data_IF_837332579002
#
_entry.id   IF_837332579002
#
_cell.length_a   1.000
_cell.length_b   1.000
_cell.length_c   1.000
_cell.angle_alpha   90.00
_cell.angle_beta   90.00
_cell.angle_gamma   90.00
#
_symmetry.space_group_name_H-M   'P 1'
#
loop_
_entity.id
_entity.type
_entity.pdbx_description
1 polymer ?
#
# COMPACT_ATOMS: atom_id res chain seq x y z
N UNK A 1 -20.61 -22.96 -2.72
CA UNK A 1 -20.27 -22.15 -2.03
C UNK A 1 -19.61 -22.26 -0.79
N UNK A 2 -18.15 -21.13 -0.68
CA UNK A 2 -17.52 -20.97 -0.22
C UNK A 2 -17.92 -20.23 1.19
N UNK A 3 -18.09 -20.44 2.69
CA UNK A 3 -18.68 -19.73 3.81
C UNK A 3 -17.77 -18.30 3.41
N UNK A 4 -18.26 -17.19 3.44
CA UNK A 4 -17.78 -15.72 3.75
C UNK A 4 -16.96 -16.00 4.97
N UNK A 5 -16.13 -15.95 5.17
CA UNK A 5 -15.04 -15.93 6.65
C UNK A 5 -15.55 -14.51 6.95
N UNK A 6 -16.02 -13.99 8.12
CA UNK A 6 -16.49 -12.91 8.84
C UNK A 6 -15.29 -12.31 9.39
N UNK A 7 -15.34 -11.54 8.32
CA UNK A 7 -14.11 -9.63 8.28
C UNK A 7 -14.24 -9.12 8.88
N UNK A 8 -13.39 -9.08 10.56
CA UNK A 8 -13.53 -7.84 11.34
C UNK A 8 -12.94 -6.77 10.77
N UNK A 9 -13.81 -5.45 11.07
CA UNK A 9 -13.31 -3.95 10.33
C UNK A 9 -12.61 -3.54 11.91
N UNK A 10 -11.06 -3.12 11.69
CA UNK A 10 -10.65 -2.60 12.51
C UNK A 10 -10.09 -1.23 12.05
N UNK A 11 -9.83 -0.27 12.74
CA UNK A 11 -9.51 1.04 12.22
C UNK A 11 -8.05 1.14 12.35
N UNK A 12 -7.42 2.54 12.93
CA UNK A 12 -6.23 3.09 12.68
C UNK A 12 -5.33 1.59 13.42
N UNK A 13 -4.54 1.69 12.95
CA UNK A 13 -3.64 0.85 13.75
C UNK A 13 -1.74 1.20 13.59
N UNK A 14 -0.88 0.68 14.43
CA UNK A 14 0.56 0.53 14.42
C UNK A 14 1.10 -0.25 13.46
N UNK A 15 2.65 -0.17 13.44
CA UNK A 15 3.50 -1.17 12.76
C UNK A 15 3.13 -2.21 14.11
N UNK A 16 3.61 -2.05 15.14
CA UNK A 16 3.51 -2.57 16.83
C UNK A 16 1.97 -3.52 16.62
N UNK A 17 0.94 -3.11 16.11
CA UNK A 17 -0.16 -4.12 16.04
C UNK A 17 0.17 -5.20 14.98
N UNK A 18 0.70 -4.66 14.20
CA UNK A 18 0.93 -5.94 13.39
C UNK A 18 2.10 -6.91 14.00
N UNK A 19 3.15 -6.78 14.55
CA UNK A 19 4.18 -7.16 15.57
C UNK A 19 3.35 -8.10 16.24
N UNK A 20 2.35 -7.82 16.87
CA UNK A 20 1.44 -8.25 17.48
C UNK A 20 0.48 -9.37 16.79
N UNK A 21 0.46 -9.15 15.80
CA UNK A 21 -0.86 -10.21 15.41
C UNK A 21 0.27 -11.65 14.68
N UNK A 22 1.29 -10.82 14.00
CA UNK A 22 2.34 -11.85 13.61
C UNK A 22 2.96 -12.82 15.14
N UNK A 23 2.86 -12.48 15.71
CA UNK A 23 3.29 -13.30 17.32
C UNK A 23 2.06 -14.04 17.82
N UNK A 24 0.70 -13.69 17.40
CA UNK A 24 -0.42 -14.60 17.36
C UNK A 24 -0.15 -15.75 16.40
N UNK A 25 0.52 -16.08 15.77
CA UNK A 25 0.91 -16.73 14.50
C UNK A 25 0.24 -16.74 12.90
N UNK A 26 -0.74 -15.18 13.18
CA UNK A 26 -1.58 -14.66 11.88
C UNK A 26 -0.44 -14.78 10.84
N UNK A 27 -1.02 -14.90 9.43
CA UNK A 27 0.11 -14.00 8.45
C UNK A 27 -0.65 -12.48 7.90
N UNK A 28 0.38 -11.73 7.91
CA UNK A 28 -0.13 -10.20 7.40
C UNK A 28 0.36 -9.68 6.01
N UNK A 29 -0.58 -9.44 5.37
CA UNK A 29 0.45 -8.90 4.27
C UNK A 29 -0.24 -7.22 4.16
N UNK A 30 1.12 -6.63 4.23
CA UNK A 30 1.01 -5.17 4.13
C UNK A 30 0.70 -4.64 2.66
N UNK A 31 -0.01 -3.79 2.30
CA UNK A 31 0.01 -3.13 1.00
C UNK A 31 0.54 -1.72 1.18
N UNK A 32 1.81 -1.55 1.35
CA UNK A 32 2.37 -0.46 1.82
C UNK A 32 2.69 0.22 0.69
N UNK A 33 2.35 2.08 0.88
CA UNK A 33 2.45 3.36 -0.23
C UNK A 33 4.15 3.32 -0.04
N UNK A 34 4.39 3.57 -1.47
CA UNK A 34 6.29 3.73 -1.65
C UNK A 34 6.47 4.83 -0.35
N UNK A 35 7.74 4.86 -0.31
CA UNK A 35 8.75 6.19 0.41
C UNK A 35 8.68 7.56 -0.09
N UNK A 36 9.48 8.55 -0.02
CA UNK A 36 8.78 9.70 0.00
C UNK A 36 9.85 10.32 -1.39
N UNK A 37 9.48 10.72 -2.25
CA UNK A 37 9.89 10.57 -3.86
C UNK A 37 9.90 12.23 -3.95
N UNK A 38 10.60 12.69 -5.11
CA UNK A 38 10.35 14.03 -5.55
C UNK A 38 8.84 14.26 -6.34
N UNK A 39 8.80 15.86 -6.26
CA UNK A 39 6.95 16.20 -6.72
C UNK A 39 7.04 15.52 -8.11
N UNK A 40 6.31 15.11 -9.12
CA UNK A 40 5.62 14.72 -9.75
C UNK A 40 5.20 15.95 -10.64
N UNK A 41 6.14 15.95 -11.98
CA UNK A 41 5.91 17.19 -13.03
C UNK A 41 4.17 17.54 -13.29
N UNK A 42 3.87 18.34 -13.45
CA UNK A 42 2.67 18.71 -13.79
C UNK A 42 1.75 17.86 -15.20
N UNK A 43 2.91 17.94 -16.08
CA UNK A 43 2.67 17.38 -17.88
C UNK A 43 3.28 15.75 -17.66
N UNK A 44 3.99 15.24 -16.43
CA UNK A 44 4.04 13.81 -16.41
C UNK A 44 3.26 12.97 -17.00
N UNK A 45 2.88 12.29 -17.69
CA UNK A 45 1.75 11.07 -18.22
C UNK A 45 2.32 10.36 -17.63
N UNK A 46 3.52 9.76 -16.94
CA UNK A 46 4.08 7.97 -16.67
C UNK A 46 4.04 8.44 -15.51
N UNK A 47 3.05 9.10 -14.47
CA UNK A 47 3.42 9.27 -12.82
C UNK A 47 4.27 9.18 -12.46
N UNK A 48 5.30 10.01 -13.00
CA UNK A 48 6.67 10.03 -12.16
C UNK A 48 7.68 8.15 -12.25
N UNK A 49 7.30 7.73 -13.08
CA UNK A 49 7.64 5.94 -13.38
C UNK A 49 9.26 5.90 -12.71
N UNK A 50 9.49 6.56 -13.50
CA UNK A 50 11.37 7.03 -13.41
C UNK A 50 12.09 7.39 -12.02
N UNK A 51 11.41 8.11 -11.30
CA UNK A 51 11.21 8.89 -9.94
C UNK A 51 11.52 8.20 -8.90
N UNK A 52 13.10 8.20 -8.58
CA UNK A 52 13.92 7.44 -7.14
C UNK A 52 13.06 7.91 -5.91
N UNK A 53 13.30 7.25 -4.47
CA UNK A 53 13.05 8.16 -3.76
C UNK A 53 14.38 8.84 -3.01
N UNK A 54 13.78 9.87 -2.54
CA UNK A 54 14.54 11.03 -1.78
C UNK A 54 15.94 10.24 -0.73
N UNK A 55 16.51 11.28 -0.81
CA UNK A 55 17.64 10.85 0.38
C UNK A 55 17.11 10.71 1.96
N UNK A 56 15.64 11.18 2.19
CA UNK A 56 14.59 11.39 3.25
C UNK A 56 14.44 9.82 3.06
N UNK A 57 13.54 10.06 2.01
CA UNK A 57 12.36 8.51 1.56
C UNK A 57 13.56 7.00 1.50
N UNK A 58 14.50 6.98 1.25
CA UNK A 58 15.62 6.20 1.50
C UNK A 58 15.88 5.34 3.04
N UNK A 59 15.82 7.04 3.60
CA UNK A 59 16.15 6.27 5.17
C UNK A 59 14.57 5.76 5.78
N UNK A 60 13.80 6.66 5.49
CA UNK A 60 12.41 6.07 5.82
C UNK A 60 12.32 4.31 6.08
N UNK A 61 12.58 3.89 4.50
CA UNK A 61 12.33 3.05 3.96
C UNK A 61 13.04 1.90 5.30
N UNK A 62 14.51 2.41 5.73
CA UNK A 62 15.51 1.32 6.57
C UNK A 62 14.50 1.70 7.90
N UNK A 63 14.29 2.64 8.46
CA UNK A 63 13.78 2.67 9.75
C UNK A 63 12.52 2.00 9.76
N UNK A 64 11.29 2.40 8.54
CA UNK A 64 10.51 0.90 8.64
C UNK A 64 10.88 -0.66 8.57
N UNK A 65 11.85 -0.47 8.04
CA UNK A 65 12.29 -2.30 7.71
C UNK A 65 12.73 -2.62 9.31
N UNK A 66 13.36 -1.78 9.95
CA UNK A 66 14.02 -1.74 11.80
C UNK A 66 12.92 -2.31 12.44
N UNK A 67 11.90 -1.77 12.20
CA UNK A 67 10.98 -1.96 13.17
C UNK A 67 10.03 -2.85 12.73
N UNK A 68 10.26 -4.11 11.77
CA UNK A 68 10.05 -5.23 11.76
C UNK A 68 11.10 -6.06 11.57
N UNK A 69 11.88 -6.05 11.57
CA UNK A 69 13.07 -6.92 11.85
C UNK A 69 12.92 -7.78 13.19
N UNK A 70 13.21 -9.25 12.56
CA UNK A 70 13.50 -10.09 13.73
C UNK A 70 11.81 -11.10 14.02
N UNK A 71 10.92 -9.88 13.23
CA UNK A 71 9.71 -10.81 13.65
C UNK A 71 9.21 -11.92 12.84
N UNK A 72 9.57 -12.24 12.08
CA UNK A 72 9.38 -13.75 11.37
C UNK A 72 10.27 -13.90 10.52
N UNK A 73 10.98 -15.34 10.44
CA UNK A 73 11.70 -15.72 9.49
C UNK A 73 11.45 -15.50 7.89
N UNK A 74 9.72 -15.67 7.99
CA UNK A 74 9.06 -15.77 6.84
C UNK A 74 8.81 -14.23 6.08
N UNK A 75 9.09 -13.86 5.21
CA UNK A 75 8.89 -12.80 4.71
C UNK A 75 8.97 -12.70 3.12
N UNK A 76 8.12 -12.09 1.95
CA UNK A 76 8.19 -12.06 0.66
C UNK A 76 7.98 -10.79 0.59
N UNK A 77 8.37 -10.03 -0.79
CA UNK A 77 8.66 -8.25 -0.93
C UNK A 77 8.19 -8.42 -2.61
N UNK A 78 6.80 -7.52 -2.86
CA UNK A 78 6.43 -7.49 -3.80
C UNK A 78 6.22 -6.11 -3.87
N UNK A 79 6.29 -5.45 -5.70
CA UNK A 79 6.35 -3.95 -5.54
C UNK A 79 5.26 -3.78 -7.44
N UNK A 80 5.12 -2.56 -7.27
CA UNK A 80 4.68 -1.98 -8.12
C UNK A 80 5.87 -2.14 -9.56
N UNK A 81 5.97 -1.86 -10.18
CA UNK A 81 6.86 -2.23 -11.51
C UNK A 81 7.78 -0.50 -11.67
N UNK A 82 7.07 -0.11 -10.87
CA UNK A 82 7.62 1.77 -10.61
C UNK A 82 9.03 1.73 -9.69
N UNK A 83 9.91 2.39 -10.15
CA UNK A 83 11.20 2.98 -9.59
C UNK A 83 10.96 2.88 -7.98
N UNK A 84 10.20 3.96 -7.43
CA UNK A 84 10.01 4.39 -6.42
C UNK A 84 9.45 3.17 -5.25
N UNK A 85 8.70 2.55 -5.69
CA UNK A 85 7.92 1.04 -5.72
C UNK A 85 8.99 0.00 -5.09
N UNK A 86 9.70 -0.41 -6.56
CA UNK A 86 10.74 -1.26 -5.87
C UNK A 86 11.86 -1.18 -4.72
N UNK A 87 12.22 0.21 -5.21
CA UNK A 87 13.45 0.67 -4.00
C UNK A 87 12.99 0.65 -2.86
N UNK A 88 11.30 1.30 -2.23
CA UNK A 88 10.67 1.21 -1.22
C UNK A 88 11.14 -0.57 -0.55
N UNK A 89 10.42 -0.86 -1.25
CA UNK A 89 10.57 -2.67 -1.04
C UNK A 89 12.20 -3.40 -0.76
N UNK A 90 12.96 -3.06 -1.22
CA UNK A 90 14.65 -3.17 -1.36
C UNK A 90 14.98 -2.35 -0.04
N UNK A 91 14.69 -1.20 0.44
CA UNK A 91 15.67 -0.60 1.09
C UNK A 91 14.49 -1.00 2.67
N UNK A 92 13.44 -1.63 2.32
CA UNK A 92 12.76 -2.20 3.84
C UNK A 92 12.92 -3.41 4.43
N UNK A 93 13.64 -4.03 2.95
CA UNK A 93 14.44 -5.33 3.43
C UNK A 93 15.56 -5.13 4.08
N UNK A 94 16.14 -4.34 3.66
CA UNK A 94 17.84 -3.54 4.32
C UNK A 94 17.80 -3.89 5.76
N UNK A 95 16.72 -3.00 5.46
CA UNK A 95 16.15 -1.94 7.27
C UNK A 95 15.57 -3.76 8.18
N UNK A 96 15.28 -4.70 7.56
CA UNK A 96 14.78 -5.84 8.57
C UNK A 96 15.93 -6.72 9.03
N UNK A 97 17.28 -6.64 7.78
CA UNK A 97 18.28 -7.43 7.68
C UNK A 97 18.70 -8.10 6.85
N UNK A 98 17.22 -8.30 5.95
CA UNK A 98 17.18 -9.38 4.61
C UNK A 98 18.05 -8.46 3.27
N UNK A 99 18.99 -7.68 3.00
CA UNK A 99 19.48 -6.80 2.05
C UNK A 99 19.61 -7.89 1.02
N UNK A 100 19.69 -7.83 -0.38
CA UNK A 100 19.31 -8.52 -1.38
C UNK A 100 18.15 -9.49 -1.19
N UNK A 101 17.13 -9.32 -0.56
CA UNK A 101 16.29 -10.51 -1.21
C UNK A 101 15.70 -10.13 -1.86
N UNK A 102 14.91 -11.50 -2.81
CA UNK A 102 14.51 -10.64 -4.17
C UNK A 102 12.78 -10.03 -4.25
N UNK A 103 12.96 -8.78 -4.61
CA UNK A 103 11.61 -8.14 -5.17
C UNK A 103 10.83 -8.54 -6.25
N UNK A 104 9.95 -9.29 -6.03
CA UNK A 104 8.94 -9.39 -7.33
C UNK A 104 8.39 -8.08 -8.15
N UNK A 105 8.55 -7.78 -8.97
CA UNK A 105 7.62 -6.79 -9.35
C UNK A 105 6.09 -7.30 -10.33
N UNK A 106 5.51 -6.84 -10.09
CA UNK A 106 3.99 -7.25 -10.06
C UNK A 106 3.37 -5.77 -10.16
N UNK A 107 2.83 -5.77 -11.52
CA UNK A 107 2.30 -4.58 -12.34
C UNK A 107 0.28 -4.54 -11.63
N UNK A 108 0.02 -5.63 -10.88
CA UNK A 108 -1.72 -5.68 -10.63
C UNK A 108 -1.25 -5.38 -9.02
N UNK A 109 -0.07 -5.36 -8.44
CA UNK A 109 -0.04 -4.23 -6.90
C UNK A 109 0.07 -3.28 -7.41
N UNK A 110 0.22 -2.06 -8.51
CA UNK A 110 -0.01 -1.02 -8.77
C UNK A 110 -0.04 0.19 -10.42
N UNK A 111 0.65 0.19 -11.24
CA UNK A 111 -0.07 0.71 -12.67
C UNK A 111 -0.07 -1.10 -13.01
N UNK A 112 -1.44 -0.46 -13.58
CA UNK A 112 -1.88 -2.22 -14.06
C UNK A 112 -2.81 -2.79 -13.02
N UNK A 113 -3.28 -2.21 -12.02
CA UNK A 113 -3.88 -2.66 -11.16
C UNK A 113 -5.39 -2.92 -11.62
N UNK A 114 -6.06 -3.29 -10.65
CA UNK A 114 -7.21 -3.86 -11.54
C UNK A 114 -8.20 -2.52 -11.12
N UNK A 115 -7.92 -1.70 -10.14
CA UNK A 115 -8.64 0.02 -9.81
C UNK A 115 -8.09 0.57 -11.61
N UNK A 116 -7.24 0.12 -12.27
CA UNK A 116 -7.51 1.48 -13.49
C UNK A 116 -7.63 1.19 -14.58
N UNK A 117 -8.76 1.32 -15.69
CA UNK A 117 -8.97 0.74 -16.19
C UNK A 117 -8.55 1.77 -17.88
N UNK A 118 -8.13 2.87 -17.35
CA UNK A 118 -7.09 3.53 -18.55
C UNK A 118 -6.31 4.74 -17.85
N UNK A 119 -5.28 4.98 -17.82
CA UNK A 119 -4.00 5.47 -17.20
C UNK A 119 -4.31 7.00 -17.98
N UNK A 120 -4.35 6.61 -19.27
CA UNK A 120 -4.55 8.36 -20.01
C UNK A 120 -5.52 9.32 -19.49
N UNK A 121 -6.93 8.22 -18.86
CA UNK A 121 -8.30 8.98 -18.37
C UNK A 121 -8.07 9.39 -16.86
N UNK A 122 -7.23 8.69 -16.46
CA UNK A 122 -6.75 8.80 -14.78
C UNK A 122 -6.19 10.29 -14.81
N UNK A 123 -4.49 10.24 -15.44
CA UNK A 123 -3.97 11.10 -16.27
C UNK A 123 -4.67 12.61 -16.15
N UNK A 124 -5.49 12.59 -17.24
CA UNK A 124 -6.78 13.85 -17.59
C UNK A 124 -7.23 14.45 -15.90
N UNK A 125 -7.93 13.61 -15.62
CA UNK A 125 -8.79 13.54 -14.46
C UNK A 125 -7.88 13.96 -13.21
N UNK A 126 -6.65 14.10 -12.89
CA UNK A 126 -6.14 14.51 -11.85
C UNK A 126 -5.35 15.84 -12.58
N UNK A 127 -5.58 16.08 -13.71
CA UNK A 127 -4.53 17.01 -14.35
C UNK A 127 -5.74 18.25 -14.33
N UNK A 128 -7.11 17.77 -14.57
CA UNK A 128 -8.02 18.98 -15.24
C UNK A 128 -8.65 19.28 -13.33
N UNK A 129 -8.31 18.48 -12.31
CA UNK A 129 -9.12 18.89 -11.12
C UNK A 129 -8.13 18.52 -9.79
N UNK A 130 -8.75 18.90 -8.74
CA UNK A 130 -8.01 18.38 -7.43
C UNK A 130 -7.86 16.73 -7.66
N UNK A 131 -6.83 16.12 -7.24
CA UNK A 131 -6.33 14.68 -6.91
C UNK A 131 -7.73 14.36 -5.30
N UNK A 132 -7.57 15.13 -4.90
CA UNK A 132 -7.93 14.40 -3.70
C UNK A 132 -10.01 14.22 -3.73
N UNK A 133 -9.96 15.50 -4.33
CA UNK A 133 -11.49 15.99 -4.62
C UNK A 133 -11.77 14.47 -5.97
N UNK A 134 -11.34 14.33 -6.69
CA UNK A 134 -11.19 13.43 -8.06
C UNK A 134 -11.83 11.61 -6.95
N UNK A 135 -10.28 11.48 -6.25
CA UNK A 135 -10.65 10.32 -5.19
C UNK A 135 -11.63 10.10 -3.90
N UNK A 136 -12.06 11.19 -3.63
CA UNK A 136 -13.47 11.66 -2.90
C UNK A 136 -14.37 11.09 -3.79
N UNK A 137 -14.75 11.39 -4.89
CA UNK A 137 -15.90 11.09 -5.99
C UNK A 137 -15.65 9.57 -5.99
N UNK A 138 -14.75 9.25 -6.81
CA UNK A 138 -14.85 7.90 -7.06
C UNK A 138 -14.92 7.10 -5.68
N UNK A 139 -14.54 7.45 -4.53
CA UNK A 139 -14.71 6.80 -3.63
C UNK A 139 -16.08 6.61 -3.32
N UNK A 140 -16.88 7.85 -2.95
CA UNK A 140 -18.42 7.95 -2.46
C UNK A 140 -19.32 6.89 -3.76
N UNK A 141 -19.06 7.56 -5.25
CA UNK A 141 -19.98 6.96 -6.27
C UNK A 141 -19.50 5.57 -6.27
N UNK A 142 -18.35 5.06 -6.14
CA UNK A 142 -17.97 3.85 -6.04
C UNK A 142 -17.26 3.37 -8.28
N UNK A 143 -17.35 4.74 -8.74
CA UNK A 143 -17.68 4.38 -10.44
C UNK A 143 -16.59 6.22 -10.40
N UNK A 144 -15.81 5.88 -11.53
CA UNK A 144 -15.13 7.55 -11.74
C UNK A 144 -14.86 7.03 -13.49
N UNK A 145 -14.32 7.99 -14.29
CA UNK A 145 -13.59 7.71 -14.99
C UNK A 145 -11.98 7.57 -15.28
N UNK A 146 -12.01 6.42 -16.00
CA UNK A 146 -10.76 6.36 -16.00
C UNK A 146 -10.25 4.78 -15.00
N UNK A 147 -11.28 4.65 -13.94
CA UNK A 147 -11.17 3.84 -13.47
C UNK A 147 -12.34 2.70 -13.07
N UNK A 148 -11.92 1.65 -12.87
CA UNK A 148 -12.79 0.26 -12.86
C UNK A 148 -13.78 0.42 -11.88
N UNK A 149 -14.88 -0.53 -11.62
CA UNK A 149 -15.67 -0.26 -10.36
C UNK A 149 -14.86 -0.23 -9.12
N UNK A 150 -15.70 0.44 -8.08
CA UNK A 150 -14.23 0.27 -7.13
C UNK A 150 -14.59 -0.96 -6.28
N UNK A 151 -15.81 -1.63 -6.33
CA UNK A 151 -15.74 -2.60 -5.20
C UNK A 151 -15.50 -3.40 -6.05
N UNK A 152 -15.68 -3.83 -7.45
CA UNK A 152 -14.92 -5.17 -8.19
C UNK A 152 -13.21 -5.07 -8.26
N UNK A 153 -12.74 -3.80 -8.47
CA UNK A 153 -11.36 -3.69 -8.41
C UNK A 153 -11.02 -4.33 -6.93
N UNK A 154 -11.29 -3.54 -6.16
CA UNK A 154 -11.00 -3.77 -4.46
C UNK A 154 -11.16 -5.95 -4.42
N UNK A 155 -12.00 -6.03 -4.95
CA UNK A 155 -12.10 -8.00 -4.81
C UNK A 155 -11.13 -8.15 -5.42
N UNK A 156 -10.33 -7.80 -6.52
CA UNK A 156 -9.77 -8.57 -7.90
C UNK A 156 -8.26 -7.87 -7.25
N UNK A 157 -8.13 -7.11 -6.98
CA UNK A 157 -6.83 -6.75 -5.97
C UNK A 157 -6.52 -7.45 -5.14
N UNK A 158 -7.37 -7.90 -4.18
CA UNK A 158 -7.12 -8.47 -2.77
C UNK A 158 -7.28 -10.02 -3.13
N UNK A 159 -8.08 -10.29 -4.09
CA UNK A 159 -7.77 -11.72 -4.78
C UNK A 159 -5.98 -12.20 -5.23
N UNK A 160 -6.07 -11.45 -5.95
CA UNK A 160 -4.65 -11.21 -6.37
C UNK A 160 -3.78 -11.67 -5.44
N UNK A 161 -3.30 -10.18 -4.70
CA UNK A 161 -2.42 -10.07 -4.00
C UNK A 161 -2.58 -11.24 -2.87
N UNK A 162 -3.65 -11.68 -2.32
CA UNK A 162 -3.66 -13.54 -1.82
C UNK A 162 -3.39 -14.72 -2.24
N UNK A 163 -3.57 -14.48 -3.46
CA UNK A 163 -3.29 -15.66 -4.33
C UNK A 163 -1.61 -16.00 -4.57
N UNK A 164 -1.05 -14.79 -4.45
CA UNK A 164 0.43 -14.76 -5.11
C UNK A 164 1.32 -15.03 -3.30
N UNK A 165 0.69 -14.37 -2.33
CA UNK A 165 0.97 -14.31 -0.69
C UNK A 165 1.35 -15.53 -0.13
N UNK A 166 2.45 -16.30 0.33
CA UNK A 166 2.70 -17.48 1.13
C UNK A 166 3.59 -17.22 2.20
N UNK A 167 4.04 -16.34 2.23
CA UNK A 167 4.85 -15.85 3.66
C UNK A 167 3.90 -15.73 5.08
N UNK A 168 4.74 -15.33 5.80
CA UNK A 168 4.02 -14.88 7.13
C UNK A 168 3.93 -13.36 7.50
N UNK A 169 4.68 -12.76 6.59
CA UNK A 169 4.90 -11.58 6.47
C UNK A 169 5.39 -11.01 4.76
N UNK A 170 4.27 -10.22 4.19
CA UNK A 170 4.20 -9.71 2.69
C UNK A 170 4.34 -8.29 3.09
N UNK A 171 5.20 -8.10 2.09
CA UNK A 171 5.78 -6.36 2.12
C UNK A 171 5.40 -6.06 0.41
N UNK A 172 3.90 -5.69 0.65
CA UNK A 172 3.79 -5.27 -1.41
C UNK A 172 3.29 -3.51 -1.24
N UNK A 173 4.83 -3.16 -1.89
CA UNK A 173 5.05 -2.00 -2.50
C UNK A 173 3.83 -1.11 -3.38
N UNK A 174 3.13 -0.21 -2.88
CA UNK A 174 2.40 0.06 -4.02
C UNK A 174 2.30 1.47 -3.44
N UNK A 175 1.17 2.28 -3.97
CA UNK A 175 0.69 3.63 -3.99
C UNK A 175 -0.69 4.26 -3.03
N UNK A 176 -0.48 4.92 -2.74
CA UNK A 176 -1.61 5.91 -1.56
C UNK A 176 -3.23 5.46 -2.41
N UNK A 177 -3.44 5.71 -3.36
CA UNK A 177 -4.69 5.95 -4.12
C UNK A 177 -4.85 4.27 -3.97
N UNK A 178 -4.36 3.11 -4.37
CA UNK A 178 -4.67 1.81 -4.09
C UNK A 178 -4.58 1.60 -2.49
N UNK A 179 -3.82 2.26 -1.59
CA UNK A 179 -4.31 1.72 -0.25
C UNK A 179 -5.67 2.53 -0.06
N UNK A 180 -5.70 3.92 -0.17
CA UNK A 180 -6.74 4.58 0.18
C UNK A 180 -8.41 3.87 0.09
N UNK A 181 -8.08 3.40 -1.57
CA UNK A 181 -9.27 2.57 -1.82
C UNK A 181 -9.94 1.55 -1.87
N UNK A 182 -8.88 0.85 -1.68
CA UNK A 182 -8.65 -0.64 -0.76
C UNK A 182 -9.50 -0.30 0.71
N UNK A 183 -9.23 0.06 1.21
CA UNK A 183 -9.51 1.11 3.08
C UNK A 183 -10.23 1.24 3.07
N UNK A 184 -11.08 1.87 2.43
CA UNK A 184 -12.29 2.51 1.87
C UNK A 184 -13.23 1.94 1.64
N UNK A 185 -13.29 0.81 0.46
CA UNK A 185 -14.06 -0.36 0.21
C UNK A 185 -13.83 -1.39 1.33
N UNK A 186 -12.70 -1.95 1.97
CA UNK A 186 -13.34 -2.50 2.82
C UNK A 186 -14.09 -2.14 4.78
N UNK A 187 -14.49 -0.55 4.13
CA UNK A 187 -14.90 -0.01 5.29
C UNK A 187 -14.46 0.36 6.62
N UNK A 188 -12.55 0.33 6.09
CA UNK A 188 -11.46 0.39 7.77
C UNK A 188 -11.97 1.96 7.95
N UNK A 189 -11.73 2.93 7.08
CA UNK A 189 -11.52 4.83 6.84
C UNK A 189 -12.08 4.80 5.71
N UNK A 190 -13.56 5.56 5.96
CA UNK A 190 -14.38 6.09 4.92
C UNK A 190 -13.97 7.18 4.48
N UNK A 191 -13.78 8.53 5.29
CA UNK A 191 -13.97 9.47 5.58
C UNK A 191 -12.19 10.63 5.07
N UNK A 192 -11.42 9.87 3.88
CA UNK A 192 -10.55 10.45 3.51
C UNK A 192 -10.51 12.05 2.88
N UNK A 193 -9.41 12.38 3.45
CA UNK A 193 -9.59 14.04 3.00
C UNK A 193 -7.85 14.20 2.77
N UNK A 194 -7.11 15.58 2.42
CA UNK A 194 -5.71 15.88 2.38
C UNK A 194 -5.09 15.72 3.82
N UNK A 195 -5.71 15.20 5.20
CA UNK A 195 -5.16 15.55 6.45
C UNK A 195 -4.68 14.31 6.90
N UNK A 196 -5.69 13.60 6.64
CA UNK A 196 -5.55 12.06 7.50
C UNK A 196 -5.58 10.96 5.82
N UNK A 197 -4.95 11.27 4.60
CA UNK A 197 -4.37 10.62 2.76
C UNK A 197 -3.30 9.64 4.05
N UNK A 198 -3.34 8.51 3.19
CA UNK A 198 -2.30 7.92 3.53
C UNK A 198 -1.19 8.30 3.55
N UNK A 199 0.16 8.00 4.32
CA UNK A 199 1.47 8.96 4.75
C UNK A 199 2.26 8.09 3.70
N UNK A 200 3.62 8.56 3.87
CA UNK A 200 4.54 7.37 3.09
C UNK A 200 5.08 6.34 4.05
N UNK A 201 4.76 5.27 3.71
CA UNK A 201 5.18 4.13 4.16
C UNK A 201 3.87 3.37 5.01
N UNK A 202 2.42 4.29 5.10
CA UNK A 202 1.45 4.13 5.54
C UNK A 202 0.98 2.89 4.92
N UNK A 203 0.30 1.89 5.39
CA UNK A 203 -0.24 0.56 4.77
C UNK A 203 -1.91 0.04 4.86
N UNK A 204 -2.24 -0.18 3.98
CA UNK A 204 -3.48 -1.19 4.41
C UNK A 204 -2.93 -2.91 4.68
N UNK A 205 -3.40 -3.06 6.14
CA UNK A 205 -2.91 -4.57 6.30
C UNK A 205 -4.36 -5.42 6.33
N UNK A 206 -3.68 -6.23 5.64
CA UNK A 206 -4.32 -7.92 5.44
C UNK A 206 -4.38 -8.93 6.25
N UNK A 207 -4.77 -9.13 7.25
CA UNK A 207 -4.89 -10.05 8.85
C UNK A 207 -5.40 -11.49 8.31
N UNK A 208 -5.05 -12.52 8.28
CA UNK A 208 -5.50 -13.92 7.68
C UNK A 208 -4.80 -14.84 9.15
N UNK A 209 -5.97 -14.66 10.12
CA UNK A 209 -5.65 -15.64 11.26
C UNK A 209 -5.92 -17.16 11.35
N UNK A 210 -5.13 -17.63 12.36
CA UNK A 210 -5.18 -19.26 12.61
C UNK A 210 -6.75 -19.86 12.50
N UNK A 211 -7.85 -19.03 13.03
CA UNK A 211 -9.35 -19.63 12.94
C UNK A 211 -9.89 -19.08 11.74
N UNK A 212 -9.31 -18.52 10.55
CA UNK A 212 -9.60 -18.45 9.33
C UNK A 212 -10.82 -17.52 9.20
N UNK A 213 -10.24 -16.36 10.08
CA UNK A 213 -10.79 -15.15 10.34
C UNK A 213 -10.20 -14.21 9.21
N UNK A 214 -10.12 -13.24 8.44
CA UNK A 214 -9.96 -11.97 8.52
C UNK A 214 -10.26 -10.97 8.87
N UNK A 215 -9.00 -10.15 9.08
CA UNK A 215 -8.71 -8.35 9.89
C UNK A 215 -8.34 -7.63 8.82
N UNK A 216 -8.88 -6.33 8.37
CA UNK A 216 -8.31 -5.55 7.92
C UNK A 216 -7.89 -4.25 9.04
N UNK A 217 -6.79 -3.37 8.57
CA UNK A 217 -6.40 -2.50 9.34
C UNK A 217 -5.79 -1.28 8.54
N UNK A 218 -5.85 0.12 9.01
CA UNK A 218 -4.84 1.12 8.73
C UNK A 218 -3.95 1.28 9.51
N UNK A 219 -3.19 0.55 8.67
CA UNK A 219 -1.89 1.08 9.77
C UNK A 219 -0.73 1.86 9.19
N UNK A 220 -0.67 2.93 10.25
CA UNK A 220 0.25 4.12 10.41
C UNK A 220 1.76 3.93 10.38
N UNK A 221 2.45 4.34 9.67
CA UNK A 221 3.98 3.68 9.88
C UNK A 221 4.59 4.64 11.11
N UNK A 222 4.06 5.77 11.44
CA UNK A 222 4.07 6.74 12.88
C UNK A 222 5.92 7.30 12.45
N UNK A 223 6.63 7.15 11.79
CA UNK A 223 7.56 8.04 11.07
C UNK A 223 7.29 9.15 11.43
N UNK A 224 8.60 10.05 11.65
CA UNK A 224 8.92 11.86 11.34
C UNK A 224 10.02 11.49 10.03
N UNK A 225 9.56 12.57 9.50
CA UNK A 225 10.55 13.18 8.37
C UNK A 225 11.90 13.36 9.09
N UNK A 226 13.01 13.09 8.44
CA UNK A 226 14.01 13.90 9.18
C UNK A 226 14.17 15.52 9.26
N UNK A 227 14.36 16.03 10.28
CA UNK A 227 14.69 16.98 10.41
C UNK A 227 15.17 17.46 9.25
N UNK A 228 15.28 18.56 8.21
CA UNK A 228 16.05 18.77 7.53
C UNK A 228 16.60 20.10 8.67
N UNK A 229 17.91 19.38 8.79
CA UNK A 229 18.91 20.51 8.85
C UNK A 229 19.12 22.00 7.88
N UNK A 230 18.51 23.19 8.43
CA UNK A 230 18.76 24.34 7.62
C UNK A 230 20.17 24.52 7.38
#
# INVERSE_FOLDING_TARGET
>A
MKSINSSVISGEASVSDVVAELGRGSRVLLLLRHSERPKIGHEDKTFGASLPLTANGKHLCVEFGRMLAGVTPSVEFRASPLLRTVMTAELVAEGMGLAGAEVVRDALVGNGSAYVASELEVWRLFRDGSFFQRMGEYMQAGEQRGFNPLAQATDAFEEHALSVFSAQLGIFATHDVYVAAFLHARGVKTDFNPDNWPRFLDSAAIVLRPNGEHRYMFVRAGLSPLACGV
#
